data_IF_409227985210
#
_entry.id   IF_409227985210
#
_cell.length_a   1.000
_cell.length_b   1.000
_cell.length_c   1.000
_cell.angle_alpha   90.00
_cell.angle_beta   90.00
_cell.angle_gamma   90.00
#
_symmetry.space_group_name_H-M   'P 1'
#
loop_
_entity.id
_entity.type
_entity.pdbx_description
1 polymer ?
#
# COMPACT_ATOMS: atom_id res chain seq x y z
N UNK A 1 -24.56 0.55 26.67
CA UNK A 1 -25.33 0.09 24.98
C UNK A 1 -26.53 1.13 25.65
N UNK A 2 -26.60 2.09 24.19
CA UNK A 2 -28.91 2.50 24.54
C UNK A 2 -28.79 1.15 24.06
N UNK A 3 -30.37 0.82 25.08
CA UNK A 3 -31.02 -0.07 24.51
C UNK A 3 -32.00 0.11 23.77
N UNK A 4 -31.93 -0.67 22.67
CA UNK A 4 -33.55 -0.89 21.90
C UNK A 4 -34.44 -1.04 22.21
N UNK A 5 -35.64 -0.31 22.29
CA UNK A 5 -37.21 0.01 22.60
C UNK A 5 -37.91 -1.19 21.86
N UNK A 6 -38.97 -1.55 22.19
CA UNK A 6 -39.38 -2.63 21.85
C UNK A 6 -40.53 -2.22 20.62
N UNK A 7 -40.49 -1.13 20.37
CA UNK A 7 -40.97 -1.09 19.17
C UNK A 7 -39.70 -1.05 18.01
N UNK A 8 -38.77 -0.75 18.06
CA UNK A 8 -37.59 -0.90 17.28
C UNK A 8 -36.94 -2.54 17.24
N UNK A 9 -36.87 -3.30 17.68
CA UNK A 9 -36.76 -4.62 18.23
C UNK A 9 -37.64 -4.82 16.98
N UNK A 10 -39.38 -4.88 17.14
CA UNK A 10 -40.25 -5.38 16.01
C UNK A 10 -40.16 -5.10 14.67
N UNK A 11 -40.09 -3.73 14.61
CA UNK A 11 -39.34 -2.96 13.08
C UNK A 11 -38.00 -3.92 12.67
N UNK A 12 -37.17 -3.95 12.96
CA UNK A 12 -35.88 -5.01 12.83
C UNK A 12 -36.39 -6.06 11.86
N UNK A 13 -37.00 -7.27 13.45
CA UNK A 13 -37.23 -8.37 13.16
C UNK A 13 -38.40 -8.42 12.00
N UNK A 14 -39.19 -7.38 11.62
CA UNK A 14 -39.98 -7.39 10.26
C UNK A 14 -39.52 -6.96 8.95
N UNK A 15 -37.43 -6.79 9.01
CA UNK A 15 -37.27 -6.36 7.87
C UNK A 15 -36.32 -7.45 7.53
N UNK A 16 -36.01 -8.56 9.04
CA UNK A 16 -35.13 -9.34 8.32
C UNK A 16 -36.00 -10.40 8.02
N UNK A 17 -37.12 -10.58 8.45
CA UNK A 17 -38.20 -11.54 8.11
C UNK A 17 -38.85 -11.31 6.27
N UNK A 18 -38.66 -9.88 6.01
CA UNK A 18 -39.27 -9.47 4.82
C UNK A 18 -37.85 -9.84 3.87
N UNK A 19 -36.88 -9.92 4.18
CA UNK A 19 -35.14 -10.09 3.25
C UNK A 19 -35.22 -8.87 2.75
N UNK A 20 -35.49 -7.97 3.48
CA UNK A 20 -34.60 -5.96 2.92
C UNK A 20 -33.76 -5.74 4.10
N UNK A 21 -32.99 -5.00 3.85
CA UNK A 21 -31.89 -3.90 4.45
C UNK A 21 -32.80 -3.38 5.36
N UNK A 22 -31.68 -3.39 6.54
CA UNK A 22 -32.18 -2.79 7.32
C UNK A 22 -32.07 -1.29 7.34
N UNK A 23 -33.31 -0.13 7.85
CA UNK A 23 -32.84 1.35 7.62
C UNK A 23 -31.23 1.38 8.39
N UNK A 24 -30.96 3.25 7.92
CA UNK A 24 -29.67 3.47 8.37
C UNK A 24 -29.66 4.00 9.49
N UNK A 25 -30.94 4.14 10.28
CA UNK A 25 -31.07 4.61 11.90
C UNK A 25 -30.58 3.50 12.69
N UNK A 26 -30.55 1.95 12.58
CA UNK A 26 -30.07 0.89 13.40
C UNK A 26 -28.78 0.57 13.44
N UNK A 27 -27.79 0.87 12.25
CA UNK A 27 -26.59 0.95 11.99
C UNK A 27 -25.62 1.16 13.12
N UNK A 28 -26.26 2.29 14.07
CA UNK A 28 -25.23 2.40 15.22
C UNK A 28 -25.89 2.24 16.85
N UNK A 29 -27.39 1.97 16.55
CA UNK A 29 -27.89 1.10 17.83
C UNK A 29 -27.41 -0.38 17.74
N UNK A 30 -27.40 -1.53 16.47
CA UNK A 30 -27.10 -2.53 16.79
C UNK A 30 -25.90 -3.19 16.91
N UNK A 31 -25.13 -2.44 17.28
CA UNK A 31 -23.50 -2.58 17.28
C UNK A 31 -22.57 -1.04 18.50
N UNK A 32 -21.77 -1.90 19.16
CA UNK A 32 -21.68 -2.25 20.15
C UNK A 32 -20.59 -0.83 19.91
N UNK A 33 -19.46 -0.37 18.67
CA UNK A 33 -18.74 0.51 18.36
C UNK A 33 -19.26 1.65 18.26
N UNK A 34 -19.33 2.62 18.71
CA UNK A 34 -20.24 3.88 18.55
C UNK A 34 -19.03 4.96 18.56
N UNK A 35 -19.20 5.58 16.93
CA UNK A 35 -18.67 7.02 16.44
C UNK A 35 -17.03 6.00 15.65
N UNK A 36 -17.06 6.32 14.37
CA UNK A 36 -16.09 6.50 13.82
C UNK A 36 -16.76 7.86 13.29
N UNK A 37 -15.58 8.54 12.55
CA UNK A 37 -15.66 9.71 11.76
C UNK A 37 -15.37 9.02 10.18
N UNK A 38 -15.69 8.26 10.00
CA UNK A 38 -15.58 7.67 8.56
C UNK A 38 -15.22 9.02 6.99
N UNK A 39 -14.08 8.62 6.71
CA UNK A 39 -13.55 9.02 5.21
C UNK A 39 -13.97 7.88 4.39
N UNK A 40 -15.22 8.51 3.58
CA UNK A 40 -16.07 8.10 2.26
C UNK A 40 -15.64 8.67 0.93
N UNK A 41 -15.76 7.96 0.08
CA UNK A 41 -15.21 7.92 -1.79
C UNK A 41 -16.14 6.97 -2.26
N UNK A 42 -16.28 7.79 -3.60
CA UNK A 42 -16.66 7.30 -4.93
C UNK A 42 -16.18 5.34 -4.27
N UNK A 43 -16.82 4.82 -4.79
CA UNK A 43 -16.31 3.13 -5.01
C UNK A 43 -15.81 2.23 -3.75
N UNK A 44 -15.59 3.47 -2.19
CA UNK A 44 -14.87 2.41 -1.17
C UNK A 44 -15.46 1.10 -1.50
N UNK A 45 -14.65 0.15 -0.77
CA UNK A 45 -14.99 -1.43 -1.38
C UNK A 45 -14.12 -1.70 0.32
N UNK A 46 -14.08 -2.57 1.19
CA UNK A 46 -13.47 -3.66 2.01
C UNK A 46 -12.51 -4.46 1.11
N UNK A 47 -13.33 -4.97 -0.23
CA UNK A 47 -12.27 -6.27 -0.73
C UNK A 47 -10.70 -5.47 -1.30
N UNK A 48 -10.30 -6.50 -0.51
CA UNK A 48 -8.87 -6.01 -1.28
C UNK A 48 -8.48 -7.72 -2.23
N UNK A 49 -7.63 -7.46 -2.95
CA UNK A 49 -6.78 -7.96 -4.00
C UNK A 49 -5.96 -9.03 -3.38
N UNK A 50 -6.85 -10.39 -4.23
CA UNK A 50 -6.36 -11.73 -2.97
C UNK A 50 -6.04 -12.61 -4.22
N UNK A 51 -5.06 -12.45 -5.39
CA UNK A 51 -4.10 -12.69 -6.41
C UNK A 51 -2.75 -13.21 -5.49
N UNK A 52 -2.49 -14.31 -6.46
CA UNK A 52 -1.33 -15.23 -5.89
C UNK A 52 -0.31 -15.20 -7.25
N UNK A 53 0.60 -14.89 -7.39
CA UNK A 53 1.94 -14.70 -8.78
C UNK A 53 3.03 -15.18 -8.39
N UNK A 54 3.27 -16.36 -8.84
CA UNK A 54 4.81 -17.08 -8.87
C UNK A 54 5.85 -16.07 -9.06
N UNK A 55 6.41 -16.08 -8.31
CA UNK A 55 7.87 -15.32 -8.34
C UNK A 55 9.16 -15.87 -8.60
N UNK A 56 9.68 -15.25 -10.28
CA UNK A 56 10.54 -15.87 -10.79
C UNK A 56 11.74 -14.78 -10.52
N UNK A 57 12.75 -15.77 -9.78
CA UNK A 57 14.47 -14.95 -9.80
C UNK A 57 14.75 -14.66 -10.89
N UNK A 58 15.04 -13.88 -11.46
CA UNK A 58 15.90 -13.10 -12.94
C UNK A 58 16.94 -12.83 -12.61
N UNK A 59 17.79 -12.77 -11.14
CA UNK A 59 19.31 -12.41 -11.21
C UNK A 59 19.15 -12.12 -9.52
N UNK A 60 20.57 -12.74 -9.32
CA UNK A 60 20.82 -12.87 -7.87
C UNK A 60 21.83 -12.21 -7.81
N UNK A 61 22.21 -11.02 -7.34
CA UNK A 61 23.34 -9.77 -7.30
C UNK A 61 24.01 -10.05 -5.59
N UNK A 62 24.74 -10.93 -5.44
CA UNK A 62 25.68 -11.35 -4.48
C UNK A 62 27.04 -10.85 -4.58
N UNK A 63 27.49 -9.65 -3.52
CA UNK A 63 28.29 -8.62 -3.25
C UNK A 63 29.12 -7.87 -4.63
N UNK A 64 29.68 -6.70 -4.41
CA UNK A 64 30.48 -6.45 -5.60
C UNK A 64 31.54 -7.63 -5.81
N UNK A 65 31.72 -7.63 -7.42
CA UNK A 65 32.83 -8.48 -7.26
C UNK A 65 34.20 -7.53 -7.23
N UNK A 66 35.32 -7.93 -6.10
CA UNK A 66 35.93 -6.70 -6.19
C UNK A 66 37.09 -7.23 -7.28
N UNK A 67 36.86 -6.18 -7.35
CA UNK A 67 37.84 -5.29 -8.64
C UNK A 67 39.48 -5.65 -8.30
N UNK A 68 39.41 -5.27 -7.14
CA UNK A 68 41.10 -4.67 -6.27
C UNK A 68 40.91 -4.72 -4.92
N UNK A 69 41.79 -5.41 -4.42
CA UNK A 69 42.32 -5.47 -2.98
C UNK A 69 42.10 -4.53 -2.16
N UNK A 70 42.20 -3.22 -2.93
CA UNK A 70 42.82 -2.39 -2.33
C UNK A 70 41.27 -1.32 -1.82
N UNK A 71 40.11 -1.71 -2.86
CA UNK A 71 39.01 -0.82 -2.10
C UNK A 71 38.05 -2.01 -1.31
N UNK A 72 38.42 -3.38 -1.18
CA UNK A 72 37.31 -3.66 -0.67
C UNK A 72 37.64 -3.24 1.57
N UNK A 73 38.37 -3.23 1.46
CA UNK A 73 39.27 -2.78 2.94
C UNK A 73 38.28 -1.12 3.80
N UNK A 74 37.78 -0.31 2.74
CA UNK A 74 37.13 0.72 3.02
C UNK A 74 35.45 0.87 3.22
N UNK A 75 35.02 -0.67 2.11
CA UNK A 75 33.52 -0.57 1.93
C UNK A 75 33.25 -1.67 3.03
N UNK A 76 34.00 -2.93 3.50
CA UNK A 76 34.02 -3.63 4.90
C UNK A 76 33.93 -3.22 6.02
N UNK A 77 34.13 -1.53 6.06
CA UNK A 77 34.01 -1.25 7.84
C UNK A 77 32.88 -0.66 7.25
N UNK A 78 31.69 -0.46 6.82
CA UNK A 78 30.34 0.02 5.95
C UNK A 78 29.36 -0.93 6.87
N UNK A 79 29.73 -2.23 5.46
CA UNK A 79 28.86 -3.40 5.29
C UNK A 79 29.38 -4.27 6.57
N UNK A 80 28.23 -5.26 6.63
CA UNK A 80 28.61 -6.37 7.83
C UNK A 80 29.49 -7.58 6.80
N UNK A 81 30.30 -8.28 7.74
CA UNK A 81 31.22 -9.18 6.91
C UNK A 81 30.30 -10.68 6.93
N UNK A 82 29.11 -10.73 7.35
CA UNK A 82 28.66 -11.71 7.02
C UNK A 82 28.58 -12.20 5.66
N UNK A 83 29.41 -11.77 5.10
CA UNK A 83 29.19 -11.91 3.58
C UNK A 83 28.86 -13.54 3.07
N UNK A 84 27.94 -14.23 2.08
CA UNK A 84 27.28 -15.19 2.19
C UNK A 84 26.65 -15.77 2.45
N UNK A 85 25.06 -14.86 2.92
CA UNK A 85 23.77 -15.26 3.31
C UNK A 85 23.78 -16.39 2.38
N UNK A 86 24.41 -17.70 2.18
CA UNK A 86 23.87 -19.13 2.17
C UNK A 86 22.79 -20.05 2.79
N UNK A 87 22.61 -19.47 3.09
CA UNK A 87 20.99 -19.97 4.30
C UNK A 87 20.24 -18.58 4.96
N UNK A 88 19.01 -18.92 4.69
CA UNK A 88 18.17 -17.74 5.92
C UNK A 88 17.54 -16.41 5.02
N UNK A 89 17.06 -15.41 4.99
CA UNK A 89 16.24 -14.67 4.26
C UNK A 89 17.77 -13.55 3.86
N UNK A 90 17.08 -13.52 2.72
CA UNK A 90 18.12 -12.35 1.95
C UNK A 90 17.74 -11.16 1.45
N UNK A 91 17.69 -10.11 0.96
CA UNK A 91 17.62 -9.07 0.37
C UNK A 91 16.96 -9.32 -1.06
N UNK A 92 15.31 -8.73 -1.53
CA UNK A 92 14.87 -9.09 -2.50
C UNK A 92 14.53 -7.71 -3.16
N UNK A 93 15.45 -7.70 -4.47
CA UNK A 93 14.45 -6.37 -5.27
C UNK A 93 13.49 -6.99 -6.30
N UNK A 94 12.26 -7.15 -6.23
CA UNK A 94 10.95 -7.61 -6.75
C UNK A 94 10.84 -6.48 -7.67
N UNK A 95 10.20 -6.84 -9.03
CA UNK A 95 9.70 -5.87 -10.29
C UNK A 95 8.45 -6.11 -10.45
N UNK A 96 7.70 -5.15 -10.62
CA UNK A 96 6.01 -5.39 -11.26
C UNK A 96 4.88 -4.79 -10.98
N UNK A 97 3.76 -4.73 -10.80
CA UNK A 97 2.68 -3.63 -9.98
C UNK A 97 2.87 -4.06 -8.80
N UNK A 98 2.67 -2.92 -7.70
CA UNK A 98 3.04 -3.58 -6.47
C UNK A 98 1.95 -3.80 -5.43
N UNK A 99 0.57 -3.59 -6.23
CA UNK A 99 -0.48 -4.25 -5.46
C UNK A 99 -0.90 -5.85 -5.71
N UNK A 100 0.00 -6.51 -6.76
CA UNK A 100 0.08 -7.77 -6.98
C UNK A 100 1.00 -8.51 -6.74
N UNK A 101 2.15 -7.55 -6.05
CA UNK A 101 3.07 -8.04 -5.63
C UNK A 101 3.08 -8.40 -4.37
N UNK A 102 2.44 -6.89 -3.21
CA UNK A 102 2.06 -7.39 -1.95
C UNK A 102 0.84 -7.95 -2.02
N UNK A 103 0.25 -8.44 -2.80
CA UNK A 103 -1.30 -9.55 -2.62
C UNK A 103 -0.34 -11.19 -2.43
N UNK A 104 0.83 -11.46 -3.45
CA UNK A 104 1.38 -12.59 -3.75
C UNK A 104 2.11 -12.37 -2.26
N UNK A 105 2.91 -11.67 -2.06
CA UNK A 105 3.67 -11.54 -0.78
C UNK A 105 2.73 -12.52 0.64
N UNK A 106 1.29 -11.56 0.77
CA UNK A 106 0.64 -11.68 1.60
C UNK A 106 0.09 -13.43 1.53
N UNK A 107 -0.52 -13.79 0.55
CA UNK A 107 -1.38 -14.91 0.16
C UNK A 107 -0.73 -16.51 -0.76
N UNK A 108 0.85 -15.91 -0.98
CA UNK A 108 1.65 -16.35 -1.46
C UNK A 108 2.90 -17.40 -0.30
N UNK A 109 3.84 -18.14 -1.25
CA UNK A 109 4.61 -19.03 -0.56
C UNK A 109 6.02 -18.13 0.30
N UNK A 110 6.19 -16.86 -0.15
CA UNK A 110 6.80 -16.16 0.57
C UNK A 110 5.99 -15.69 1.95
N UNK A 111 4.84 -15.46 2.10
CA UNK A 111 3.98 -15.24 3.09
C UNK A 111 4.73 -16.33 4.58
N UNK A 112 5.08 -17.18 4.22
CA UNK A 112 5.85 -18.28 5.33
C UNK A 112 6.86 -17.91 5.79
N UNK A 113 7.92 -17.49 4.62
CA UNK A 113 8.78 -17.23 5.21
C UNK A 113 9.19 -16.10 5.77
N UNK A 114 8.34 -14.82 5.45
CA UNK A 114 8.47 -13.57 6.29
C UNK A 114 8.12 -13.95 7.40
N UNK A 115 7.08 -14.69 8.13
CA UNK A 115 6.71 -15.12 9.16
C UNK A 115 7.43 -15.40 9.92
N UNK A 116 8.66 -16.66 9.63
CA UNK A 116 9.52 -17.15 9.95
C UNK A 116 10.12 -16.50 10.50
N UNK A 117 10.88 -15.55 9.94
CA UNK A 117 11.27 -14.36 9.96
C UNK A 117 11.14 -13.28 10.82
N UNK A 118 10.07 -13.55 11.41
CA UNK A 118 9.36 -12.25 12.48
C UNK A 118 8.50 -11.36 11.80
N UNK A 119 8.30 -11.60 10.75
CA UNK A 119 7.54 -10.02 10.07
C UNK A 119 8.22 -9.22 9.04
N UNK A 120 7.32 -8.17 8.87
CA UNK A 120 8.13 -6.95 8.23
C UNK A 120 8.14 -5.83 9.65
N UNK A 121 9.49 -5.62 9.97
CA UNK A 121 9.52 -4.41 10.97
C UNK A 121 8.99 -2.66 10.45
N UNK A 122 9.55 -2.62 9.47
CA UNK A 122 9.50 -1.47 8.79
C UNK A 122 9.21 -1.73 7.42
N UNK A 123 8.05 -0.84 6.89
CA UNK A 123 7.64 -0.42 5.82
C UNK A 123 8.06 0.91 5.80
N UNK A 124 8.79 1.50 4.41
CA UNK A 124 8.63 2.56 4.00
C UNK A 124 8.61 2.90 2.64
N UNK A 125 7.20 4.18 2.21
CA UNK A 125 6.59 4.29 1.08
C UNK A 125 7.02 5.75 1.11
N UNK A 126 6.82 6.27 -0.66
CA UNK A 126 6.73 7.48 -0.92
C UNK A 126 6.15 7.32 -2.33
N UNK A 127 4.38 7.45 -1.78
CA UNK A 127 3.57 7.41 -3.49
C UNK A 127 3.73 8.73 -3.95
N UNK A 128 3.34 8.47 -5.03
CA UNK A 128 2.81 9.70 -5.72
C UNK A 128 1.98 10.61 -5.18
N UNK A 129 2.40 12.09 -4.98
CA UNK A 129 1.80 13.07 -3.91
C UNK A 129 0.41 13.57 -5.15
N UNK A 130 -0.62 13.62 -4.51
CA UNK A 130 -2.25 14.28 -5.26
C UNK A 130 -1.96 15.58 -5.02
N UNK A 131 -1.10 16.40 -5.41
CA UNK A 131 -0.87 17.33 -5.75
C UNK A 131 -1.78 18.68 -5.97
N UNK A 132 -2.39 17.98 -7.59
CA UNK A 132 -3.77 18.50 -8.05
C UNK A 132 -2.73 19.57 -8.88
N UNK A 133 -1.41 19.45 -9.08
CA UNK A 133 -1.12 20.46 -9.54
C UNK A 133 -0.84 20.16 -11.37
N UNK A 134 -1.01 20.83 -11.97
CA UNK A 134 -0.56 21.73 -13.64
C UNK A 134 1.16 22.15 -13.33
N UNK A 135 1.96 21.52 -13.71
CA UNK A 135 3.31 21.74 -13.86
C UNK A 135 3.72 22.54 -14.47
N UNK A 136 2.65 23.03 -15.40
CA UNK A 136 3.18 24.25 -16.83
C UNK A 136 3.62 25.14 -15.76
N UNK A 137 4.77 25.56 -16.40
CA UNK A 137 5.00 26.64 -16.05
C UNK A 137 5.74 27.45 -16.92
N UNK A 138 5.37 29.32 -16.71
CA UNK A 138 5.44 29.84 -17.80
C UNK A 138 7.02 30.58 -17.14
N UNK A 139 8.20 30.08 -18.03
CA UNK A 139 9.21 30.82 -18.43
C UNK A 139 9.84 31.81 -18.88
N UNK A 140 10.24 32.81 -18.37
CA UNK A 140 10.19 34.07 -19.52
C UNK A 140 11.95 34.36 -19.91
N UNK A 141 12.17 34.34 -21.26
CA UNK A 141 13.45 34.04 -21.77
C UNK A 141 13.69 35.19 -22.83
N UNK A 142 14.29 36.57 -22.19
CA UNK A 142 14.54 37.36 -23.50
C UNK A 142 13.43 37.75 -24.31
N UNK A 143 12.15 38.17 -23.32
CA UNK A 143 11.67 38.64 -23.76
C UNK A 143 10.30 37.98 -24.37
N UNK A 144 10.41 36.57 -24.55
CA UNK A 144 9.31 35.77 -24.65
C UNK A 144 8.93 34.60 -23.75
N UNK A 145 7.58 34.19 -24.23
CA UNK A 145 7.25 33.25 -23.15
C UNK A 145 6.99 32.06 -23.61
N UNK A 146 8.23 31.04 -22.59
CA UNK A 146 7.65 29.52 -22.96
C UNK A 146 7.37 28.82 -21.83
N UNK A 147 6.16 27.89 -22.15
CA UNK A 147 5.85 27.30 -21.00
C UNK A 147 6.34 26.11 -20.92
N UNK A 148 7.05 25.35 -19.84
CA UNK A 148 8.11 24.76 -19.49
C UNK A 148 6.71 23.30 -19.38
N UNK A 149 6.46 21.97 -20.48
CA UNK A 149 5.49 21.53 -20.16
C UNK A 149 6.48 20.27 -19.08
N UNK A 150 5.24 19.75 -18.19
CA UNK A 150 5.84 18.64 -17.51
C UNK A 150 6.89 17.14 -18.32
N UNK A 151 7.76 16.68 -17.47
CA UNK A 151 8.40 15.83 -17.78
C UNK A 151 7.65 14.67 -17.58
N UNK A 152 8.43 13.65 -18.31
CA UNK A 152 7.90 12.23 -18.39
C UNK A 152 7.69 11.68 -16.54
N UNK A 153 8.84 12.06 -15.83
CA UNK A 153 9.22 11.91 -14.64
C UNK A 153 8.04 12.46 -13.68
N UNK A 154 7.85 13.75 -13.73
CA UNK A 154 7.00 14.46 -13.27
C UNK A 154 5.60 14.25 -13.74
N UNK A 155 5.27 13.84 -14.89
CA UNK A 155 3.57 13.09 -15.66
C UNK A 155 3.14 11.67 -14.88
N UNK A 156 4.38 10.70 -14.57
CA UNK A 156 4.30 9.76 -13.60
C UNK A 156 4.15 9.75 -12.12
N UNK A 157 4.84 11.30 -12.02
CA UNK A 157 4.52 11.16 -10.76
C UNK A 157 3.72 12.19 -10.05
N UNK A 158 2.86 12.59 -10.80
CA UNK A 158 2.17 13.92 -10.44
C UNK A 158 0.69 13.38 -10.94
N UNK A 159 0.84 12.91 -12.58
CA UNK A 159 -0.55 13.07 -12.40
C UNK A 159 -1.06 12.19 -12.31
N UNK A 160 -2.50 12.48 -11.45
CA UNK A 160 -3.48 10.69 -11.49
C UNK A 160 -3.88 9.99 -12.65
N UNK A 161 -3.20 9.27 -12.83
CA UNK A 161 -3.75 8.06 -13.85
C UNK A 161 -4.92 7.14 -13.99
N UNK A 162 -5.41 7.51 -12.96
CA UNK A 162 -6.88 6.78 -12.24
C UNK A 162 -8.19 7.95 -12.62
N UNK A 163 -8.04 8.90 -13.49
CA UNK A 163 -8.96 9.72 -13.91
C UNK A 163 -10.33 10.14 -13.31
N UNK A 164 -10.30 9.94 -11.57
CA UNK A 164 -11.41 10.06 -10.95
C UNK A 164 -10.67 11.06 -9.26
N UNK A 165 -9.54 11.73 -9.81
CA UNK A 165 -9.09 12.43 -8.88
C UNK A 165 -8.83 12.27 -7.74
N UNK A 166 -9.50 12.80 -6.72
CA UNK A 166 -8.99 12.03 -5.12
C UNK A 166 -9.58 11.22 -4.76
N UNK A 167 -10.78 10.52 -5.19
CA UNK A 167 -11.35 9.08 -4.75
C UNK A 167 -10.15 8.38 -5.40
N UNK A 168 -10.09 8.12 -6.85
CA UNK A 168 -9.12 7.09 -7.17
C UNK A 168 -7.67 7.28 -6.42
N UNK A 169 -7.21 8.21 -5.70
CA UNK A 169 -5.76 7.92 -5.33
C UNK A 169 -5.68 7.48 -3.72
N UNK A 170 -6.90 8.12 -3.10
CA UNK A 170 -7.68 7.14 -1.94
C UNK A 170 -7.63 5.61 -2.40
N UNK A 171 -8.63 5.37 -3.23
CA UNK A 171 -9.06 3.48 -3.45
C UNK A 171 -7.39 2.96 -3.76
N UNK A 172 -6.41 3.77 -4.20
CA UNK A 172 -4.87 3.12 -5.42
C UNK A 172 -4.48 3.12 -3.72
N UNK A 173 -4.55 3.98 -2.62
CA UNK A 173 -3.64 3.92 -1.54
C UNK A 173 -4.04 2.91 -0.50
N UNK A 174 -5.65 2.65 -0.10
CA UNK A 174 -6.07 2.25 0.67
C UNK A 174 -6.08 0.61 0.53
N UNK A 175 -6.09 0.11 -0.95
CA UNK A 175 -6.08 -1.27 -1.21
C UNK A 175 -4.46 -1.48 -0.67
N UNK A 176 -3.29 -0.62 -0.88
CA UNK A 176 -2.00 -1.03 -0.85
C UNK A 176 -1.63 -1.29 0.78
N UNK A 177 -2.26 0.24 1.75
CA UNK A 177 -1.70 -0.35 2.96
C UNK A 177 -2.86 -1.10 3.45
N UNK A 178 -3.81 -1.28 2.79
CA UNK A 178 -4.77 -3.17 3.49
C UNK A 178 -3.54 -4.16 3.72
N UNK A 179 -3.10 -4.08 2.19
CA UNK A 179 -2.28 -5.19 1.88
C UNK A 179 -0.84 -5.31 3.18
N UNK A 180 -0.14 -4.49 3.22
CA UNK A 180 1.13 -3.67 3.58
C UNK A 180 1.34 -4.28 5.20
N UNK A 181 -0.79 -3.56 6.04
CA UNK A 181 -0.46 -3.98 7.25
C UNK A 181 -0.50 -5.19 7.28
N UNK A 182 -1.38 -6.17 6.58
CA UNK A 182 -1.32 -7.32 6.75
C UNK A 182 0.21 -8.49 6.72
N UNK A 183 1.34 -7.68 6.19
CA UNK A 183 2.51 -7.99 6.17
C UNK A 183 3.04 -7.97 7.09
N UNK A 184 2.72 -6.84 8.38
CA UNK A 184 3.69 -6.23 9.04
C UNK A 184 3.68 -7.23 10.27
N UNK A 185 4.75 -7.33 11.05
CA UNK A 185 4.92 -7.33 12.24
C UNK A 185 3.67 -6.72 13.47
N UNK A 186 3.85 -7.94 14.58
CA UNK A 186 2.69 -7.27 16.08
C UNK A 186 3.23 -5.65 15.71
N UNK A 187 4.31 -5.25 16.06
CA UNK A 187 5.68 -4.70 16.61
C UNK A 187 5.64 -3.61 15.39
N UNK A 188 5.36 -4.00 14.43
CA UNK A 188 6.09 -3.14 13.03
C UNK A 188 5.22 -1.51 13.11
N UNK A 189 6.43 -0.97 11.76
CA UNK A 189 5.80 0.33 11.55
C UNK A 189 5.45 0.69 10.09
N UNK A 190 5.00 1.41 9.69
CA UNK A 190 4.79 1.87 8.09
C UNK A 190 4.12 3.39 8.22
#
# INVERSE_FOLDING_TARGET
>A
MAKLTEQEQQEIIRYIEADKPLPDKYRFLLFEDKREVELVWNGKTSEVCNIVLPFQVIEQVDEPRAEKPEDTKAQMALFDARGRQLKGWTNKLIWGDNKLILSSLKNGPLREEIEAQGGLKLIYIDPPFDVGADFSMDIEIGGDTFTKKPNILEEIAYRDTWGKGADSFIAMIYERLSLMRDLLADDGSI
#
